data_IF_726611341096
#
_entry.id   IF_726611341096
#
_cell.length_a   1.000
_cell.length_b   1.000
_cell.length_c   1.000
_cell.angle_alpha   90.00
_cell.angle_beta   90.00
_cell.angle_gamma   90.00
#
_symmetry.space_group_name_H-M   'P 1'
#
loop_
_entity.id
_entity.type
_entity.pdbx_description
1 polymer ?
#
# COMPACT_ATOMS: atom_id res chain seq x y z
N UNK A 1 13.71 -6.15 9.66
CA UNK A 1 13.69 -4.32 9.75
C UNK A 1 12.81 -3.95 10.59
N UNK A 2 12.62 -3.01 11.48
CA UNK A 2 11.74 -2.61 12.49
C UNK A 2 11.32 -1.38 11.50
N UNK A 3 9.88 -0.53 12.19
CA UNK A 3 9.44 0.59 12.08
C UNK A 3 10.53 1.75 12.05
N UNK A 4 10.92 2.56 11.61
CA UNK A 4 11.78 3.16 11.37
C UNK A 4 13.48 3.05 11.33
N UNK A 5 13.50 1.88 10.80
CA UNK A 5 14.66 1.85 9.98
C UNK A 5 15.05 2.48 8.60
N UNK A 6 16.03 2.99 8.40
CA UNK A 6 16.59 3.37 7.24
C UNK A 6 17.45 2.56 6.74
N UNK A 7 17.28 2.39 4.93
CA UNK A 7 18.31 2.01 4.13
C UNK A 7 18.52 3.40 2.76
N UNK A 8 20.02 3.27 3.15
CA UNK A 8 20.60 4.40 2.05
C UNK A 8 20.69 3.89 0.68
N UNK A 9 20.37 4.04 0.14
CA UNK A 9 20.77 2.84 -1.43
C UNK A 9 21.56 4.32 -2.47
N UNK A 10 22.45 5.56 -1.68
CA UNK A 10 23.28 6.22 -2.79
C UNK A 10 21.95 7.18 -3.14
N UNK A 11 22.20 8.18 -2.34
CA UNK A 11 21.14 9.56 -2.70
C UNK A 11 19.35 9.21 -2.63
N UNK A 12 19.04 8.09 -2.02
CA UNK A 12 17.82 7.41 -1.98
C UNK A 12 17.21 6.73 -0.36
N UNK A 13 16.93 7.44 0.03
CA UNK A 13 16.36 6.69 1.78
C UNK A 13 15.58 5.72 1.32
N UNK A 14 15.19 4.60 1.72
CA UNK A 14 13.75 4.01 2.25
C UNK A 14 13.93 3.93 3.69
N UNK A 15 12.89 3.86 4.27
CA UNK A 15 11.99 3.50 5.58
C UNK A 15 11.30 2.85 5.52
N UNK A 16 11.26 1.99 6.67
CA UNK A 16 10.46 0.78 7.07
C UNK A 16 9.33 0.93 7.78
N UNK A 17 8.10 0.38 7.58
CA UNK A 17 7.06 0.94 8.33
C UNK A 17 6.45 -0.56 8.38
N UNK A 18 6.52 -1.84 9.89
CA UNK A 18 5.63 -2.11 9.99
C UNK A 18 4.06 -2.31 9.72
N UNK A 19 3.58 -2.84 9.23
CA UNK A 19 1.90 -2.80 8.99
C UNK A 19 1.42 -4.32 9.05
N UNK A 20 1.64 -4.75 10.37
CA UNK A 20 1.06 -6.32 10.46
C UNK A 20 -0.49 -6.43 10.70
N UNK A 21 -0.62 -7.44 10.14
CA UNK A 21 -1.87 -8.06 9.81
C UNK A 21 -2.97 -6.71 8.69
N UNK A 22 -2.31 -5.90 7.98
CA UNK A 22 -2.87 -4.96 6.66
C UNK A 22 -1.89 -5.60 5.49
N UNK A 23 -2.13 -7.05 4.99
CA UNK A 23 -3.19 -7.91 5.71
C UNK A 23 -2.68 -9.43 6.19
N UNK A 24 -1.43 -9.69 6.00
CA UNK A 24 -0.53 -10.24 6.49
C UNK A 24 0.29 -10.46 8.15
N UNK A 25 0.51 -11.42 8.94
CA UNK A 25 1.84 -10.94 9.64
C UNK A 25 2.71 -10.13 9.28
N UNK A 26 3.37 -10.54 8.40
CA UNK A 26 4.74 -10.13 8.06
C UNK A 26 4.69 -8.81 7.05
N UNK A 27 3.17 -8.04 6.41
CA UNK A 27 3.48 -6.81 5.81
C UNK A 27 4.23 -5.76 6.27
N UNK A 28 4.63 -5.33 5.42
CA UNK A 28 5.41 -4.21 5.81
C UNK A 28 5.21 -3.27 4.03
N UNK A 29 5.63 -1.64 5.06
CA UNK A 29 5.52 -0.32 4.04
C UNK A 29 6.90 0.14 3.87
N UNK A 30 7.03 0.90 3.07
CA UNK A 30 8.16 1.44 3.05
C UNK A 30 8.18 3.09 1.87
N UNK A 31 8.66 3.79 3.11
CA UNK A 31 8.84 4.62 2.63
C UNK A 31 10.00 5.71 1.65
N UNK A 32 9.74 5.95 0.54
CA UNK A 32 11.12 6.97 -0.26
C UNK A 32 10.98 8.50 0.36
N UNK A 33 12.30 8.73 1.24
CA UNK A 33 12.26 10.11 1.43
C UNK A 33 12.40 11.09 0.86
N UNK A 34 13.09 11.26 0.06
CA UNK A 34 13.61 12.39 -1.21
C UNK A 34 12.26 12.46 -2.00
N UNK A 35 11.45 11.54 -2.58
CA UNK A 35 10.79 11.32 -3.35
C UNK A 35 9.11 11.57 -2.96
N UNK A 36 9.20 11.57 -1.80
CA UNK A 36 7.82 11.28 -0.85
C UNK A 36 7.14 10.06 -1.30
N UNK A 37 7.06 9.12 -1.41
CA UNK A 37 5.99 7.92 -2.15
C UNK A 37 6.74 6.77 -1.15
N UNK A 38 4.91 6.56 -1.23
CA UNK A 38 5.05 5.39 -0.22
C UNK A 38 4.59 4.24 -0.77
N UNK A 39 5.46 3.30 -0.57
CA UNK A 39 5.04 1.77 -1.21
C UNK A 39 4.26 1.25 -0.04
N UNK A 40 3.02 1.21 -0.18
CA UNK A 40 1.54 0.90 0.81
C UNK A 40 1.50 -0.95 0.79
N UNK A 41 2.58 -1.60 -0.31
CA UNK A 41 2.03 -2.92 -0.48
C UNK A 41 0.36 -2.88 -0.92
N UNK A 42 -0.36 -3.99 -0.22
CA UNK A 42 -1.69 -4.40 -0.78
C UNK A 42 -3.08 -3.13 -0.12
N UNK A 43 -2.12 -2.20 0.92
CA UNK A 43 -2.80 -1.22 1.02
C UNK A 43 -3.09 -0.01 0.08
N UNK A 44 -4.21 0.27 0.35
CA UNK A 44 -4.78 1.62 -0.72
C UNK A 44 -4.84 1.05 -1.70
N UNK A 45 -4.85 -0.54 -1.77
CA UNK A 45 -4.90 -1.18 -3.08
C UNK A 45 -5.98 -1.54 -4.30
N UNK A 46 -6.45 -1.51 -5.43
CA UNK A 46 -7.56 -1.62 -5.91
C UNK A 46 -7.65 -2.65 -7.16
N UNK A 47 -8.45 -3.77 -7.37
CA UNK A 47 -8.29 -4.70 -8.41
C UNK A 47 -8.88 -3.97 -9.65
N UNK A 48 -8.21 -3.17 -10.32
CA UNK A 48 -8.10 -2.22 -11.98
C UNK A 48 -7.62 -2.66 -12.77
N UNK A 49 -8.00 -3.51 -13.99
CA UNK A 49 -7.29 -3.58 -15.14
C UNK A 49 -7.30 -2.58 -16.22
N UNK A 50 -6.51 -1.31 -16.37
CA UNK A 50 -6.45 -0.15 -17.38
C UNK A 50 -5.34 -0.31 -18.35
N UNK A 51 -5.60 0.44 -19.69
CA UNK A 51 -4.70 0.72 -20.18
C UNK A 51 -4.21 2.09 -19.76
N UNK A 52 -5.04 3.00 -18.96
CA UNK A 52 -5.59 4.31 -19.10
C UNK A 52 -4.63 4.37 -17.29
N UNK A 53 -3.67 6.24 -17.36
CA UNK A 53 -3.32 6.61 -16.04
C UNK A 53 -4.80 5.96 -15.46
N UNK A 54 -4.19 6.45 -13.49
CA UNK A 54 -4.93 6.74 -12.71
C UNK A 54 -6.22 7.74 -12.83
N UNK A 55 -5.52 8.87 -13.50
CA UNK A 55 -6.28 10.47 -13.42
C UNK A 55 -6.97 10.13 -14.86
N UNK A 56 -7.04 9.14 -15.25
CA UNK A 56 -7.97 9.13 -16.38
C UNK A 56 -9.26 7.99 -16.32
N UNK A 57 -8.87 6.77 -15.57
CA UNK A 57 -9.90 6.40 -14.49
C UNK A 57 -10.91 7.05 -14.50
N UNK A 58 -12.33 6.64 -14.44
CA UNK A 58 -13.62 7.20 -13.80
C UNK A 58 -13.65 7.24 -12.42
N UNK A 59 -14.77 7.00 -12.22
CA UNK A 59 -15.29 6.34 -10.85
C UNK A 59 -14.18 4.78 -10.50
N UNK A 60 -13.00 4.71 -10.00
CA UNK A 60 -12.30 4.00 -9.19
C UNK A 60 -13.23 3.28 -7.51
N UNK A 61 -13.35 3.97 -6.80
CA UNK A 61 -13.87 3.94 -5.41
C UNK A 61 -14.59 2.63 -5.88
N UNK A 62 -15.88 1.74 -6.28
CA UNK A 62 -16.35 0.72 -6.03
C UNK A 62 -15.29 -0.21 -5.90
N UNK A 63 -14.59 -0.39 -6.84
CA UNK A 63 -13.64 -1.80 -7.13
C UNK A 63 -12.06 -1.34 -5.98
N UNK A 64 -11.68 -0.20 -5.49
CA UNK A 64 -11.28 -0.05 -3.75
C UNK A 64 -11.89 -0.77 -2.89
N UNK A 65 -13.18 -0.63 -3.16
CA UNK A 65 -14.28 -1.29 -1.77
C UNK A 65 -14.18 -2.52 -1.49
N UNK A 66 -14.41 -3.26 -3.05
CA UNK A 66 -14.50 -4.73 -2.57
C UNK A 66 -13.32 -5.14 -2.42
N UNK A 67 -12.24 -4.47 -3.28
CA UNK A 67 -10.79 -4.96 -3.08
C UNK A 67 -10.59 -4.74 -1.30
N UNK A 68 -11.01 -3.70 -0.67
CA UNK A 68 -10.44 -3.52 0.67
C UNK A 68 -11.34 -4.13 1.47
N UNK A 69 -12.20 -4.86 0.97
CA UNK A 69 -13.42 -5.69 2.09
C UNK A 69 -12.84 -7.26 1.84
N UNK A 70 -12.29 -7.72 0.46
CA UNK A 70 -12.13 -8.72 -0.02
C UNK A 70 -10.32 -9.31 0.59
N UNK A 71 -9.53 -8.15 0.87
CA UNK A 71 -8.07 -8.06 0.76
C UNK A 71 -7.66 -8.01 2.44
N UNK A 72 -7.75 -6.65 2.84
CA UNK A 72 -7.81 -5.55 3.89
C UNK A 72 -8.73 -6.47 4.93
N UNK A 73 -9.62 -6.48 5.07
CA UNK A 73 -10.98 -6.73 6.09
C UNK A 73 -10.45 -8.13 7.05
N UNK A 74 -9.87 -8.24 8.05
CA UNK A 74 -9.60 -9.21 9.07
C UNK A 74 -11.19 -9.63 9.48
N UNK A 75 -11.66 -8.77 9.68
CA UNK A 75 -13.09 -9.12 10.15
C UNK A 75 -14.27 -8.48 9.71
N UNK A 76 -15.60 -9.83 9.40
CA UNK A 76 -16.78 -8.87 9.21
C UNK A 76 -17.27 -8.21 10.40
N UNK A 77 -17.95 -7.11 10.19
CA UNK A 77 -18.78 -5.97 10.54
C UNK A 77 -19.73 -6.87 11.19
N UNK A 78 -20.31 -7.75 12.27
CA UNK A 78 -21.19 -8.28 12.63
C UNK A 78 -22.27 -7.21 13.09
#
# INVERSE_FOLDING_TARGET
MKTGDELDLGGRTLIFLEAAMLHWPDSMEIFRKEDRILFSNDCFGQHLASKRYDFEVGDALPDAVEYYANTLMPFHIS
#
